data_IF_150355557595
#
_entry.id   IF_150355557595
#
_cell.length_a   1.000
_cell.length_b   1.000
_cell.length_c   1.000
_cell.angle_alpha   90.00
_cell.angle_beta   90.00
_cell.angle_gamma   90.00
#
_symmetry.space_group_name_H-M   'P 1'
#
loop_
_entity.id
_entity.type
_entity.pdbx_description
1 polymer ?
#
# COMPACT_ATOMS: atom_id res chain seq x y z
N UNK A 1 53.39 -27.51 24.77
CA UNK A 1 53.02 -26.55 23.82
C UNK A 1 51.58 -26.50 23.45
N UNK A 2 50.41 -26.22 24.28
CA UNK A 2 48.74 -26.43 23.67
C UNK A 2 48.94 -25.09 22.99
N UNK A 3 48.52 -24.84 22.01
CA UNK A 3 48.50 -23.08 21.31
C UNK A 3 46.61 -23.43 21.02
N UNK A 4 46.17 -23.10 21.79
CA UNK A 4 44.79 -22.56 21.87
C UNK A 4 44.32 -20.96 20.94
N UNK A 5 43.94 -21.62 19.96
CA UNK A 5 43.66 -20.34 18.99
C UNK A 5 42.22 -19.89 19.16
N UNK A 6 42.31 -18.76 20.19
CA UNK A 6 40.93 -18.15 20.25
C UNK A 6 40.49 -17.39 18.77
N UNK A 7 39.57 -17.82 18.32
CA UNK A 7 38.85 -17.42 17.01
C UNK A 7 38.17 -16.88 17.33
N UNK A 8 38.26 -15.06 17.84
CA UNK A 8 36.74 -14.57 17.53
C UNK A 8 36.07 -14.17 16.81
N UNK A 9 35.48 -14.87 16.77
CA UNK A 9 34.25 -14.22 15.42
C UNK A 9 33.64 -12.87 15.90
N UNK A 10 33.97 -12.04 15.26
CA UNK A 10 32.70 -10.95 15.22
C UNK A 10 32.05 -10.71 14.44
N UNK A 11 31.07 -11.24 14.90
CA UNK A 11 29.36 -11.27 14.55
C UNK A 11 29.51 -9.51 14.35
N UNK A 12 29.67 -9.57 12.69
CA UNK A 12 29.12 -8.14 12.20
C UNK A 12 27.72 -8.21 12.50
N UNK A 13 27.57 -7.22 12.92
CA UNK A 13 25.97 -7.38 13.16
C UNK A 13 25.42 -7.24 12.11
N UNK A 14 24.38 -7.56 11.89
CA UNK A 14 23.74 -7.70 10.32
C UNK A 14 22.46 -6.33 10.38
N UNK A 15 23.22 -5.52 9.64
CA UNK A 15 22.49 -4.28 10.02
C UNK A 15 21.10 -4.54 9.44
N UNK A 16 20.18 -4.29 10.40
CA UNK A 16 18.50 -4.64 10.46
C UNK A 16 18.14 -3.80 9.40
N UNK A 17 17.71 -4.12 8.07
CA UNK A 17 17.83 -3.16 7.03
C UNK A 17 16.24 -3.39 6.68
N UNK A 18 15.15 -2.39 6.62
CA UNK A 18 13.80 -2.94 6.23
C UNK A 18 13.82 -2.52 4.50
N UNK A 19 13.35 -3.19 3.40
CA UNK A 19 13.54 -3.61 2.47
C UNK A 19 11.75 -2.67 2.61
N UNK A 20 11.13 -1.58 1.89
CA UNK A 20 9.88 -0.95 1.12
C UNK A 20 9.46 -1.21 0.18
N UNK A 21 9.01 -1.92 -0.88
CA UNK A 21 8.38 -1.69 -1.98
C UNK A 21 7.17 -0.97 -2.08
N UNK A 22 7.27 0.46 -2.87
CA UNK A 22 6.08 1.22 -2.99
C UNK A 22 5.89 1.41 -4.27
N UNK A 23 4.91 1.37 -4.74
CA UNK A 23 3.70 1.66 -5.48
C UNK A 23 2.86 3.22 -5.92
N UNK A 24 2.60 3.68 -6.70
CA UNK A 24 2.08 4.81 -6.67
C UNK A 24 1.13 4.93 -8.32
N UNK A 25 -0.35 5.35 -8.59
CA UNK A 25 -0.49 5.92 -9.71
C UNK A 25 -0.20 4.90 -10.23
N UNK A 26 -0.71 3.52 -10.10
CA UNK A 26 -0.79 2.21 -10.82
C UNK A 26 -2.14 2.07 -11.81
N UNK A 27 -2.94 2.99 -11.11
CA UNK A 27 -4.36 3.26 -12.83
C UNK A 27 -4.91 2.06 -13.60
N UNK A 28 -5.37 0.97 -12.51
CA UNK A 28 -5.43 -0.35 -13.15
C UNK A 28 -5.23 -0.81 -14.36
N UNK A 29 -3.31 -0.53 -14.54
CA UNK A 29 -2.66 -0.93 -15.69
C UNK A 29 -1.80 -2.00 -15.27
N UNK A 30 -2.51 -3.30 -16.07
CA UNK A 30 -2.06 -4.69 -15.97
C UNK A 30 -0.77 -4.66 -16.66
N UNK A 31 -0.61 -4.28 -18.16
CA UNK A 31 0.37 -4.93 -18.59
C UNK A 31 1.68 -3.79 -18.56
N UNK A 32 2.61 -4.13 -18.91
CA UNK A 32 3.82 -2.97 -19.28
C UNK A 32 3.18 -2.10 -20.25
N UNK A 33 3.76 -0.75 -19.61
CA UNK A 33 3.46 0.54 -20.64
C UNK A 33 5.11 0.99 -20.95
N UNK A 34 4.39 1.89 -22.04
CA UNK A 34 5.74 2.20 -22.66
C UNK A 34 6.55 2.10 -23.86
N UNK A 35 7.76 2.44 -24.47
CA UNK A 35 8.14 2.37 -25.42
C UNK A 35 8.24 0.70 -25.33
N UNK A 36 8.64 -0.15 -26.63
CA UNK A 36 8.94 -1.37 -26.96
C UNK A 36 10.41 -1.94 -26.34
N UNK A 37 11.08 -0.98 -26.68
CA UNK A 37 12.54 -1.13 -26.64
C UNK A 37 12.82 -1.41 -24.39
N UNK A 38 12.27 -0.57 -23.89
CA UNK A 38 11.60 -0.07 -22.60
C UNK A 38 10.39 -0.37 -21.68
N UNK A 39 10.17 -1.56 -21.54
CA UNK A 39 8.47 -1.17 -21.26
C UNK A 39 8.75 -1.04 -19.67
N UNK A 40 7.51 0.34 -19.04
CA UNK A 40 8.28 -0.06 -17.72
C UNK A 40 6.69 -0.46 -16.65
N UNK A 41 6.85 -1.12 -15.82
CA UNK A 41 5.33 -1.56 -15.15
C UNK A 41 5.07 -2.66 -15.06
N UNK A 42 3.77 -3.42 -15.22
CA UNK A 42 2.78 -4.29 -14.91
C UNK A 42 2.86 -5.06 -14.06
N UNK A 43 2.05 -5.30 -13.93
CA UNK A 43 2.07 -6.89 -12.67
C UNK A 43 2.19 -8.36 -12.68
N UNK A 44 2.97 -8.39 -14.01
CA UNK A 44 4.23 -9.82 -14.21
C UNK A 44 5.00 -9.34 -14.07
N UNK A 45 5.57 -8.22 -13.78
CA UNK A 45 7.38 -8.17 -13.94
C UNK A 45 7.11 -7.85 -12.74
N UNK A 46 6.19 -7.01 -11.76
CA UNK A 46 5.90 -6.98 -10.78
C UNK A 46 6.19 -8.11 -9.66
N UNK A 47 5.84 -9.03 -9.93
CA UNK A 47 5.72 -10.13 -9.29
C UNK A 47 7.00 -10.61 -9.51
N UNK A 48 7.69 -11.05 -10.54
CA UNK A 48 8.93 -11.04 -10.87
C UNK A 48 10.20 -10.26 -10.10
N UNK A 49 9.85 -9.42 -10.06
CA UNK A 49 11.03 -8.16 -8.77
C UNK A 49 10.59 -9.08 -7.53
N UNK A 50 9.20 -9.24 -7.08
CA UNK A 50 9.22 -8.89 -5.74
C UNK A 50 9.83 -11.01 -5.25
N UNK A 51 9.32 -11.70 -5.98
CA UNK A 51 9.95 -13.30 -6.17
C UNK A 51 11.51 -13.02 -6.12
N UNK A 52 11.97 -12.12 -7.19
CA UNK A 52 13.65 -12.41 -6.87
C UNK A 52 13.95 -11.77 -5.22
N UNK A 53 13.24 -10.40 -5.08
CA UNK A 53 13.63 -10.01 -3.60
C UNK A 53 13.38 -11.19 -2.60
N UNK A 54 12.24 -12.07 -2.58
CA UNK A 54 11.97 -13.26 -1.84
C UNK A 54 13.51 -14.30 -1.68
N UNK A 55 13.78 -14.62 -3.09
CA UNK A 55 14.67 -15.67 -3.32
C UNK A 55 15.90 -15.31 -2.73
N UNK A 56 16.27 -13.81 -3.09
CA UNK A 56 17.90 -13.17 -2.65
C UNK A 56 17.48 -12.99 -0.67
N UNK A 57 16.60 -13.52 0.18
CA UNK A 57 16.55 -13.77 1.27
C UNK A 57 16.01 -12.18 1.59
N UNK A 58 15.25 -11.45 1.16
CA UNK A 58 14.95 -10.37 1.51
C UNK A 58 13.18 -10.01 1.49
N UNK A 59 12.82 -9.80 2.91
CA UNK A 59 11.27 -10.02 2.57
C UNK A 59 10.56 -8.49 2.82
N UNK A 60 10.37 -7.98 1.51
CA UNK A 60 9.71 -6.47 1.43
C UNK A 60 8.08 -6.25 2.05
N UNK A 61 8.42 -5.00 2.72
CA UNK A 61 7.13 -4.75 3.10
C UNK A 61 6.51 -4.15 1.88
N UNK A 62 5.33 -4.27 1.07
CA UNK A 62 4.24 -3.93 0.15
C UNK A 62 3.73 -2.83 0.50
N UNK A 63 3.85 -1.37 0.24
CA UNK A 63 2.78 -0.44 -0.08
C UNK A 63 2.83 0.13 -1.45
N UNK A 64 1.28 1.07 -1.63
CA UNK A 64 0.83 1.56 -2.64
C UNK A 64 -0.06 2.44 -1.63
N UNK A 65 0.86 3.55 -2.53
CA UNK A 65 0.12 5.09 -2.06
C UNK A 65 -0.84 5.97 -2.42
N UNK A 66 -1.57 5.29 -3.70
CA UNK A 66 -2.78 5.10 -3.57
C UNK A 66 -2.97 5.30 -5.27
N UNK A 67 -4.45 5.43 -5.74
CA UNK A 67 -4.47 5.55 -6.99
C UNK A 67 -4.24 4.72 -8.07
N UNK A 68 -4.48 3.44 -7.21
CA UNK A 68 -3.81 1.97 -7.91
C UNK A 68 -5.08 1.78 -8.61
N UNK A 69 -6.47 2.16 -8.74
CA UNK A 69 -7.77 1.23 -9.22
C UNK A 69 -7.88 1.83 -10.65
N UNK A 70 -7.87 3.12 -10.47
CA UNK A 70 -8.82 3.57 -12.04
C UNK A 70 -7.71 4.61 -12.65
N UNK A 71 -7.83 4.74 -13.56
CA UNK A 71 -7.09 5.62 -14.71
C UNK A 71 -8.08 7.61 -13.82
N UNK A 72 -8.87 7.43 -13.58
CA UNK A 72 -9.17 8.75 -13.34
C UNK A 72 -10.69 8.49 -12.66
N UNK A 73 -10.82 9.57 -11.82
CA UNK A 73 -11.74 9.82 -10.29
C UNK A 73 -13.30 9.55 -10.58
N UNK A 74 -13.17 9.26 -12.09
CA UNK A 74 -14.88 8.51 -12.71
C UNK A 74 -14.88 7.89 -13.57
N UNK A 75 -15.95 7.13 -13.82
CA UNK A 75 -15.82 6.14 -14.95
C UNK A 75 -16.57 6.69 -16.22
N UNK A 76 -15.87 6.19 -17.25
CA UNK A 76 -15.69 6.98 -18.43
C UNK A 76 -17.23 5.87 -18.82
N UNK A 77 -18.60 6.52 -19.69
CA UNK A 77 -19.36 6.15 -20.03
C UNK A 77 -19.03 4.90 -20.75
N UNK A 78 -19.83 3.95 -21.15
CA UNK A 78 -19.38 2.67 -21.73
C UNK A 78 -18.09 1.50 -21.59
N UNK A 79 -17.48 2.39 -20.39
CA UNK A 79 -16.07 1.15 -19.96
C UNK A 79 -16.34 0.71 -18.27
N UNK A 80 -17.65 1.11 -18.03
CA UNK A 80 -17.66 0.71 -16.19
C UNK A 80 -17.41 -0.22 -16.18
N UNK A 81 -17.84 -1.31 -16.92
CA UNK A 81 -17.82 -2.95 -16.40
C UNK A 81 -16.27 -3.12 -16.33
N UNK A 82 -15.77 -2.72 -17.54
CA UNK A 82 -14.38 -3.06 -17.93
C UNK A 82 -13.54 -2.22 -17.33
N UNK A 83 -13.38 -1.54 -16.33
CA UNK A 83 -12.81 -0.60 -15.59
C UNK A 83 -12.75 -1.25 -13.98
N UNK A 84 -14.47 -1.29 -13.70
CA UNK A 84 -14.15 -2.42 -12.33
C UNK A 84 -13.85 -3.46 -12.39
N UNK A 85 -13.87 -4.25 -13.71
CA UNK A 85 -12.80 -5.65 -13.82
C UNK A 85 -11.74 -5.71 -14.04
N UNK A 86 -10.68 -4.86 -14.59
CA UNK A 86 -9.57 -4.04 -14.41
C UNK A 86 -9.23 -3.75 -12.64
N UNK A 87 -9.75 -2.64 -12.21
CA UNK A 87 -9.35 -2.07 -10.89
C UNK A 87 -9.35 -3.67 -9.85
N UNK A 88 -10.14 -4.65 -10.35
CA UNK A 88 -10.63 -5.75 -8.97
C UNK A 88 -9.31 -6.87 -9.72
N UNK A 89 -8.98 -6.76 -11.02
CA UNK A 89 -7.85 -7.72 -11.49
C UNK A 89 -6.61 -7.46 -10.81
N UNK A 90 -6.39 -6.13 -10.54
CA UNK A 90 -5.08 -5.64 -10.13
C UNK A 90 -5.16 -5.45 -8.87
N UNK A 91 -6.37 -5.43 -8.12
CA UNK A 91 -6.28 -5.51 -6.52
C UNK A 91 -6.19 -6.92 -5.82
N UNK A 92 -7.10 -8.22 -6.58
CA UNK A 92 -6.82 -9.66 -6.58
C UNK A 92 -5.25 -10.16 -7.16
N UNK A 93 -5.03 -9.38 -8.21
CA UNK A 93 -3.43 -10.56 -7.94
C UNK A 93 -2.52 -9.55 -7.35
N UNK A 94 -2.61 -8.19 -7.26
CA UNK A 94 -1.74 -7.98 -5.86
C UNK A 94 -1.73 -8.85 -4.46
N UNK A 95 -2.57 -9.11 -4.10
CA UNK A 95 -3.32 -9.45 -2.85
C UNK A 95 -2.49 -11.24 -2.97
N UNK A 96 -1.75 -11.67 -4.14
CA UNK A 96 -1.34 -13.03 -4.47
C UNK A 96 0.30 -13.04 -4.42
N UNK A 97 0.65 -11.67 -4.27
CA UNK A 97 2.15 -11.16 -4.39
C UNK A 97 2.44 -11.17 -3.17
N UNK A 98 1.20 -10.73 -2.20
CA UNK A 98 1.99 -10.78 -0.75
C UNK A 98 0.85 -9.56 -0.03
N UNK A 99 0.77 -9.38 0.68
CA UNK A 99 0.12 -8.91 2.08
C UNK A 99 0.28 -7.24 1.59
N UNK A 100 -0.43 -6.63 0.68
CA UNK A 100 -0.28 -5.39 0.61
C UNK A 100 -1.10 -3.91 1.52
N UNK A 101 -0.47 -3.11 1.53
CA UNK A 101 -1.26 -1.67 2.57
C UNK A 101 -1.24 -0.67 1.54
N UNK A 102 -2.64 -0.90 0.98
CA UNK A 102 -3.19 -0.03 0.24
C UNK A 102 -3.69 1.65 0.79
N UNK A 103 -3.15 2.48 0.79
CA UNK A 103 -3.26 4.13 1.07
C UNK A 103 -4.32 4.64 0.14
N UNK A 104 -5.66 4.73 0.14
CA UNK A 104 -6.65 4.93 -0.41
C UNK A 104 -6.39 6.37 -1.34
N UNK A 105 -6.36 6.60 -2.55
CA UNK A 105 -6.31 7.41 -3.77
C UNK A 105 -7.87 8.31 -3.99
N UNK A 106 -7.23 9.43 -4.33
CA UNK A 106 -8.58 10.12 -4.91
C UNK A 106 -9.79 9.50 -6.55
N UNK A 107 -8.57 8.76 -7.44
CA UNK A 107 -8.96 7.77 -8.28
C UNK A 107 -9.58 6.46 -7.90
N UNK A 108 -9.22 5.93 -6.66
CA UNK A 108 -9.80 4.66 -6.37
C UNK A 108 -11.73 4.64 -6.09
N UNK A 109 -11.79 6.05 -5.98
CA UNK A 109 -13.31 5.98 -5.68
C UNK A 109 -14.52 6.38 -7.01
N UNK A 110 -13.66 6.02 -8.32
CA UNK A 110 -14.53 5.97 -9.02
C UNK A 110 -15.71 5.60 -9.57
N UNK A 111 -15.36 4.02 -8.79
CA UNK A 111 -16.95 3.21 -8.62
C UNK A 111 -17.84 3.53 -7.32
N UNK A 112 -16.79 4.42 -7.04
CA UNK A 112 -18.20 4.95 -5.50
C UNK A 112 -17.50 4.46 -4.08
N UNK A 113 -18.09 4.16 -3.12
CA UNK A 113 -17.17 3.91 -1.93
C UNK A 113 -17.87 2.37 -1.49
N UNK A 114 -18.66 1.99 -2.13
CA UNK A 114 -19.19 0.31 -1.92
C UNK A 114 -18.19 -0.90 -2.72
N UNK A 115 -17.64 -0.23 -3.99
CA UNK A 115 -17.16 -0.65 -4.93
C UNK A 115 -15.57 -1.29 -3.60
N UNK A 116 -15.26 -0.08 -3.37
CA UNK A 116 -13.57 -0.37 -2.48
C UNK A 116 -14.37 -1.15 -1.21
N UNK A 117 -15.01 -0.92 -0.46
CA UNK A 117 -15.48 -1.94 0.66
C UNK A 117 -15.59 -3.47 -0.18
N UNK A 118 -16.53 -3.74 -1.33
CA UNK A 118 -16.43 -5.02 -2.09
C UNK A 118 -15.22 -5.39 -2.41
N UNK A 119 -13.83 -4.42 -2.59
CA UNK A 119 -12.45 -4.93 -2.89
C UNK A 119 -11.94 -5.86 -1.87
N UNK A 120 -12.08 -4.90 -0.51
CA UNK A 120 -11.68 -5.33 0.70
C UNK A 120 -12.23 -6.48 0.78
N UNK A 121 -13.39 -6.81 0.85
CA UNK A 121 -14.02 -7.98 1.77
C UNK A 121 -13.46 -9.13 0.63
N UNK A 122 -13.16 -9.34 -0.29
CA UNK A 122 -12.62 -10.01 -1.81
C UNK A 122 -11.10 -10.23 -1.82
N UNK A 123 -10.02 -9.65 -0.58
CA UNK A 123 -8.73 -9.97 -0.84
C UNK A 123 -8.19 -10.19 0.71
N UNK A 124 -7.31 -10.41 0.89
CA UNK A 124 -6.52 -10.41 2.34
C UNK A 124 -5.36 -8.79 2.10
N UNK A 125 -6.12 -7.64 1.30
CA UNK A 125 -5.07 -6.65 1.27
C UNK A 125 -6.39 -5.74 2.01
N UNK A 126 -5.24 -4.62 3.26
CA UNK A 126 -5.89 -3.93 3.47
C UNK A 126 -5.71 -2.23 3.06
N UNK A 127 -7.18 -1.53 2.70
CA UNK A 127 -6.96 -0.46 2.59
C UNK A 127 -6.95 0.76 3.90
N UNK A 128 -5.91 1.57 4.21
CA UNK A 128 -6.02 2.44 5.09
C UNK A 128 -5.61 3.76 4.50
N UNK A 129 -6.43 4.21 5.93
CA UNK A 129 -7.02 6.22 5.56
C UNK A 129 -7.15 6.57 7.06
N UNK A 130 -6.12 7.18 7.36
CA UNK A 130 -6.16 7.81 8.52
C UNK A 130 -7.27 9.37 8.84
N UNK A 131 -7.47 9.91 7.87
CA UNK A 131 -8.05 11.40 7.98
C UNK A 131 -9.50 11.19 6.63
N UNK A 132 -9.18 9.82 6.73
CA UNK A 132 -11.22 9.46 5.95
C UNK A 132 -11.95 9.09 7.00
N UNK A 133 -13.08 9.78 7.15
CA UNK A 133 -14.35 9.67 7.85
C UNK A 133 -15.76 9.68 7.44
N UNK A 134 -16.34 8.64 8.19
CA UNK A 134 -17.75 8.95 7.88
C UNK A 134 -18.24 10.27 7.73
N UNK A 135 -19.02 10.60 6.82
CA UNK A 135 -19.96 12.27 7.10
C UNK A 135 -20.96 12.02 8.27
N UNK A 136 -20.47 13.20 9.38
CA UNK A 136 -21.29 13.17 10.54
C UNK A 136 -20.80 12.60 11.83
N UNK A 137 -19.77 12.24 11.66
CA UNK A 137 -19.09 11.10 12.58
C UNK A 137 -17.76 11.21 12.44
N UNK A 138 -17.02 11.12 13.99
CA UNK A 138 -15.68 10.53 13.98
C UNK A 138 -14.99 8.86 13.56
N UNK A 139 -16.45 8.31 13.10
CA UNK A 139 -15.65 7.25 12.42
C UNK A 139 -14.63 6.93 11.68
N UNK A 140 -13.66 6.30 11.57
CA UNK A 140 -12.77 6.53 10.33
C UNK A 140 -13.52 5.46 9.13
N UNK A 141 -13.51 5.71 8.02
CA UNK A 141 -14.28 5.12 6.91
C UNK A 141 -13.01 3.50 6.65
N UNK A 142 -11.83 3.72 6.57
CA UNK A 142 -11.20 2.58 7.12
C UNK A 142 -10.10 2.36 7.69
N UNK A 143 -9.19 1.22 8.25
CA UNK A 143 -8.45 1.12 8.86
C UNK A 143 -7.21 2.54 9.22
N UNK A 144 -7.10 2.91 10.11
CA UNK A 144 -6.16 4.40 9.98
C UNK A 144 -4.72 3.92 10.07
N UNK A 145 -4.40 2.91 10.71
CA UNK A 145 -2.89 2.64 10.20
C UNK A 145 -2.64 1.13 10.71
N UNK A 146 -0.96 0.82 10.87
CA UNK A 146 -0.65 -0.70 10.97
C UNK A 146 0.32 -0.58 11.09
N UNK A 147 0.75 -1.40 11.77
CA UNK A 147 2.06 -1.85 12.76
C UNK A 147 2.46 -2.83 12.60
N UNK A 148 3.76 -2.97 11.74
CA UNK A 148 4.50 -3.70 11.22
C UNK A 148 6.28 -4.16 11.74
N UNK A 149 5.86 -5.45 11.95
CA UNK A 149 7.64 -5.95 12.61
C UNK A 149 8.10 -6.82 11.73
N UNK A 150 9.44 -6.26 11.44
CA UNK A 150 9.90 -7.12 10.36
C UNK A 150 12.04 -6.61 10.71
N UNK A 151 12.58 -7.92 10.90
CA UNK A 151 13.48 -8.28 11.57
C UNK A 151 14.27 -7.38 12.77
N UNK A 152 13.07 -7.40 13.45
CA UNK A 152 13.26 -7.17 14.99
C UNK A 152 12.83 -5.44 14.82
N UNK A 153 12.61 -4.75 13.98
CA UNK A 153 12.08 -3.26 13.76
C UNK A 153 10.57 -3.23 13.62
N UNK A 154 10.26 -2.65 14.42
CA UNK A 154 9.14 -1.88 14.28
C UNK A 154 8.23 -0.52 13.32
N UNK A 155 7.72 -0.79 12.36
CA UNK A 155 7.24 0.35 11.20
C UNK A 155 5.74 0.56 11.69
N UNK A 156 5.17 2.19 11.88
CA UNK A 156 3.99 2.60 11.88
C UNK A 156 3.93 3.14 10.49
N UNK A 157 2.77 2.17 9.59
CA UNK A 157 2.00 2.90 8.87
C UNK A 157 1.03 3.17 8.77
N UNK A 158 0.61 4.56 8.62
CA UNK A 158 -0.72 5.30 7.86
C UNK A 158 -0.83 6.01 6.78
N UNK A 159 -1.92 5.83 6.05
CA UNK A 159 -2.07 6.86 5.15
C UNK A 159 -3.48 8.40 5.17
N UNK A 160 -3.10 9.13 4.50
CA UNK A 160 -3.60 10.17 4.14
C UNK A 160 -3.99 10.27 3.10
N UNK A 161 -5.19 11.18 2.77
CA UNK A 161 -5.65 11.21 1.34
C UNK A 161 -6.06 12.59 1.45
N UNK A 162 -5.55 14.00 0.59
CA UNK A 162 -5.93 15.15 0.34
C UNK A 162 -7.29 15.50 -0.23
N UNK A 163 -8.05 14.87 -1.04
CA UNK A 163 -9.47 15.40 -1.12
C UNK A 163 -9.95 14.11 -2.10
N UNK A 164 -11.26 14.22 -1.81
CA UNK A 164 -12.25 13.35 -2.18
C UNK A 164 -12.99 13.49 -3.72
N UNK A 165 -13.42 12.59 -4.84
CA UNK A 165 -14.12 13.30 -5.71
C UNK A 165 -15.55 13.37 -5.63
N UNK A 166 -16.20 14.62 -6.35
CA UNK A 166 -17.09 15.55 -6.45
C UNK A 166 -18.57 14.25 -6.21
N UNK A 167 -18.26 13.70 -6.52
CA UNK A 167 -19.74 12.62 -6.27
C UNK A 167 -20.12 11.52 -4.78
N UNK A 168 -18.64 11.79 -3.58
CA UNK A 168 -18.56 10.91 -2.58
C UNK A 168 -19.13 11.86 -1.75
N UNK A 169 -20.46 11.79 -1.12
CA UNK A 169 -20.95 12.62 -0.10
C UNK A 169 -21.03 11.82 0.85
N UNK A 170 -20.80 10.73 0.99
CA UNK A 170 -20.70 9.92 2.47
C UNK A 170 -19.63 9.50 3.17
N UNK A 171 -18.54 10.29 2.82
CA UNK A 171 -17.25 10.56 3.28
C UNK A 171 -16.32 12.03 3.17
N UNK A 172 -16.10 12.45 4.48
CA UNK A 172 -15.27 13.52 5.04
C UNK A 172 -13.47 13.29 4.74
N UNK A 173 -12.82 14.19 4.27
CA UNK A 173 -11.49 14.07 4.89
C UNK A 173 -11.32 15.43 5.77
N UNK A 174 -10.69 15.17 6.45
CA UNK A 174 -10.33 15.77 7.74
C UNK A 174 -8.83 16.61 7.65
N UNK A 175 -8.55 17.45 7.99
CA UNK A 175 -7.40 18.40 7.81
C UNK A 175 -6.37 17.38 7.65
N UNK A 176 -5.02 17.17 6.65
CA UNK A 176 -3.97 16.35 6.74
C UNK A 176 -3.20 16.49 7.42
N UNK A 177 -2.68 17.72 7.82
CA UNK A 177 -1.82 18.41 9.02
C UNK A 177 -2.17 18.03 10.34
N UNK A 178 -3.24 17.89 10.34
CA UNK A 178 -4.06 18.03 12.13
C UNK A 178 -3.17 16.56 12.34
N UNK A 179 -3.87 15.70 11.21
CA UNK A 179 -4.55 14.10 11.89
C UNK A 179 -2.84 13.62 11.42
N UNK A 180 -1.86 13.84 10.92
CA UNK A 180 -0.82 13.81 10.73
C UNK A 180 0.19 13.92 11.79
N UNK A 181 0.32 15.05 12.52
CA UNK A 181 0.54 15.47 13.86
C UNK A 181 0.10 14.43 14.94
N UNK A 182 -1.45 14.04 15.10
CA UNK A 182 -1.56 13.23 16.15
C UNK A 182 -1.44 11.89 15.84
N UNK A 183 -1.22 11.46 14.60
CA UNK A 183 -0.70 9.78 14.29
C UNK A 183 0.49 9.91 14.59
N UNK A 184 1.53 10.78 13.95
CA UNK A 184 2.90 10.52 14.18
C UNK A 184 3.35 10.46 16.20
N UNK A 185 2.02 11.18 17.06
CA UNK A 185 2.38 11.36 18.57
C UNK A 185 1.55 9.88 19.22
N UNK A 186 0.66 9.84 18.56
CA UNK A 186 0.09 8.45 18.91
C UNK A 186 1.07 6.95 18.71
N UNK A 187 1.58 6.94 17.62
CA UNK A 187 2.48 5.65 17.06
C UNK A 187 3.93 6.00 17.17
N UNK A 188 4.48 7.00 17.41
CA UNK A 188 5.83 7.05 17.94
C UNK A 188 6.37 6.60 19.11
N UNK A 189 5.57 6.39 20.60
CA UNK A 189 5.83 5.07 21.64
C UNK A 189 5.74 3.97 21.27
N UNK A 190 4.81 3.60 19.79
CA UNK A 190 5.18 1.96 19.88
C UNK A 190 5.89 1.91 19.03
N UNK A 191 6.76 2.61 17.95
CA UNK A 191 7.42 1.79 16.95
C UNK A 191 9.08 2.54 16.65
N UNK A 192 9.34 1.75 16.13
CA UNK A 192 11.06 2.51 15.60
C UNK A 192 10.75 3.66 14.58
N UNK A 193 10.24 3.47 13.93
CA UNK A 193 9.91 4.22 12.83
C UNK A 193 8.83 4.58 12.28
#
# INVERSE_FOLDING_TARGET
>A
FLLVAMSCTDKVPTSEQLTLLVTSNVRGQLDPCGWKANPLGGLPRRLTYINQLKDSGVDPILLDAGDALFEFNFLVDGKEASSKLRAKTVFESTAKMGNYLYNVGQNDFAAGVDFIRELENSANNNFISSNLVNVGTEDLAFKGHTIVERNGVKLGIFGIITNLPASIKELEVKDPLTVINSKVKELRPQVDV
#
